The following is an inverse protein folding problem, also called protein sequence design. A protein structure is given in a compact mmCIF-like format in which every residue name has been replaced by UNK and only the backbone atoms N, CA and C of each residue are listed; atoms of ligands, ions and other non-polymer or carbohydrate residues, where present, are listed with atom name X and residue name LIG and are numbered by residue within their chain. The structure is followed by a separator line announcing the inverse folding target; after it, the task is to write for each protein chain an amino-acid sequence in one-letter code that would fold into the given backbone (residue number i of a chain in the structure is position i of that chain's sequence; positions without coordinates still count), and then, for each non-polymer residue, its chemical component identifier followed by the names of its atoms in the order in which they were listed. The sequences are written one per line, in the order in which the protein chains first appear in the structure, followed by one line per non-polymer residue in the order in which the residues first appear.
data_IF_867628554136
#
_entry.id   IF_867628554136
#
_cell.length_a   1.000
_cell.length_b   1.000
_cell.length_c   1.000
_cell.angle_alpha   90.00
_cell.angle_beta   90.00
_cell.angle_gamma   90.00
#
_symmetry.space_group_name_H-M   'P 1'
#
loop_
_entity.id
_entity.type
_entity.pdbx_description
1 polymer ?
#
# COMPACT_ATOMS: atom_id res chain seq x y z
N UNK A 1 -11.75 15.53 -10.96
CA UNK A 1 -11.68 14.39 -11.37
C UNK A 1 -12.75 13.76 -11.42
N UNK A 2 -13.48 13.17 -12.32
CA UNK A 2 -15.05 12.68 -12.14
C UNK A 2 -14.86 10.94 -12.66
N UNK A 3 -15.99 10.30 -11.78
CA UNK A 3 -16.14 9.61 -11.15
C UNK A 3 -17.17 8.21 -12.03
N UNK A 4 -17.85 9.24 -12.86
CA UNK A 4 -19.22 8.33 -13.61
C UNK A 4 -19.19 9.48 -14.94
N UNK A 5 -19.84 8.93 -15.97
CA UNK A 5 -19.89 7.45 -16.57
C UNK A 5 -18.44 7.36 -17.31
N UNK A 6 -18.29 5.94 -16.62
CA UNK A 6 -17.63 5.03 -17.66
C UNK A 6 -17.68 4.80 -19.58
N UNK A 7 -19.06 5.21 -19.55
CA UNK A 7 -19.54 5.12 -20.75
C UNK A 7 -20.18 6.45 -21.30
N UNK A 8 -19.72 6.32 -22.51
CA UNK A 8 -20.51 8.01 -23.60
C UNK A 8 -21.68 7.54 -23.73
N UNK A 9 -22.19 6.17 -23.82
CA UNK A 9 -24.18 5.64 -24.04
C UNK A 9 -24.45 4.71 -23.01
N UNK A 10 -25.85 4.73 -23.43
CA UNK A 10 -26.51 3.85 -22.55
C UNK A 10 -25.67 2.16 -22.90
N UNK A 11 -25.65 1.98 -22.09
CA UNK A 11 -25.39 0.41 -22.57
C UNK A 11 -26.16 -0.80 -21.44
N UNK A 12 -26.33 -2.34 -21.59
CA UNK A 12 -26.93 -3.06 -20.79
C UNK A 12 -27.90 -2.91 -20.39
N UNK A 13 -28.76 -2.50 -21.66
CA UNK A 13 -30.20 -2.54 -21.35
C UNK A 13 -30.51 -1.37 -20.77
N UNK A 14 -29.81 -0.25 -20.40
CA UNK A 14 -29.95 1.12 -20.21
C UNK A 14 -29.25 1.27 -18.45
N UNK A 15 -29.07 -0.47 -17.54
CA UNK A 15 -28.48 -0.46 -16.27
C UNK A 15 -27.69 0.76 -16.08
N UNK A 16 -26.49 1.23 -17.15
CA UNK A 16 -25.55 1.63 -16.65
C UNK A 16 -26.13 3.01 -17.09
N UNK A 17 -25.56 4.27 -16.31
CA UNK A 17 -25.11 5.59 -17.31
C UNK A 17 -24.39 6.23 -18.30
N UNK A 18 -24.87 6.81 -19.33
CA UNK A 18 -23.91 7.26 -20.24
C UNK A 18 -23.76 8.63 -20.16
N UNK A 19 -23.23 9.26 -20.64
CA UNK A 19 -22.71 11.03 -20.81
C UNK A 19 -21.08 10.66 -20.62
N UNK A 20 -20.55 9.89 -20.62
CA UNK A 20 -19.02 9.65 -20.42
C UNK A 20 -18.64 10.20 -18.93
N UNK A 21 -17.26 10.45 -18.71
CA UNK A 21 -16.36 10.97 -17.14
C UNK A 21 -16.56 12.27 -16.95
N UNK A 22 -18.42 12.79 -16.64
CA UNK A 22 -18.16 14.56 -16.73
C UNK A 22 -19.35 14.66 -14.90
N UNK A 23 -20.26 13.59 -15.12
CA UNK A 23 -21.67 13.88 -14.42
C UNK A 23 -21.20 13.71 -12.26
N UNK A 24 -20.11 12.93 -12.18
CA UNK A 24 -20.05 12.22 -10.65
C UNK A 24 -18.67 13.14 -9.59
N UNK A 25 -18.65 12.61 -8.47
CA UNK A 25 -17.68 13.91 -7.76
C UNK A 25 -18.22 12.84 -6.74
N UNK A 26 -16.81 12.12 -6.27
CA UNK A 26 -16.86 11.26 -4.61
C UNK A 26 -16.31 12.32 -3.42
N UNK A 27 -17.31 12.31 -2.15
CA UNK A 27 -16.12 12.84 -1.18
C UNK A 27 -16.54 11.76 0.24
N UNK A 28 -15.26 11.70 0.68
CA UNK A 28 -15.21 11.59 1.95
C UNK A 28 -15.51 12.53 2.89
N UNK A 29 -16.25 12.18 3.90
CA UNK A 29 -16.81 13.12 5.03
C UNK A 29 -15.80 12.64 6.03
N UNK A 30 -15.06 14.03 6.83
CA UNK A 30 -14.63 13.48 8.11
C UNK A 30 -14.46 14.44 8.91
N UNK A 31 -14.27 14.78 10.37
CA UNK A 31 -14.24 14.83 10.83
C UNK A 31 -12.89 15.94 10.84
N UNK A 32 -12.49 16.98 11.44
CA UNK A 32 -11.17 18.23 11.54
C UNK A 32 -10.07 17.09 12.07
N UNK A 33 -10.34 15.88 12.56
CA UNK A 33 -9.01 15.23 13.07
C UNK A 33 -8.36 14.92 12.29
N UNK A 34 -8.68 14.00 11.26
CA UNK A 34 -7.90 13.44 10.12
C UNK A 34 -6.99 14.21 9.34
N UNK A 35 -7.40 15.35 9.08
CA UNK A 35 -6.65 16.60 8.81
C UNK A 35 -5.51 17.30 9.49
N UNK A 36 -5.58 17.17 10.79
CA UNK A 36 -4.52 17.25 11.06
C UNK A 36 -3.11 16.83 11.35
N UNK A 37 -1.79 17.32 11.83
CA UNK A 37 -0.75 16.47 11.56
C UNK A 37 -0.38 15.67 13.18
N UNK A 38 -1.20 16.10 14.37
CA UNK A 38 -1.55 15.61 15.66
C UNK A 38 -2.19 14.14 15.58
N UNK A 39 -3.05 13.96 14.23
CA UNK A 39 -4.00 12.88 14.31
C UNK A 39 -3.35 11.35 14.22
N UNK A 40 -3.52 10.72 14.85
CA UNK A 40 -3.30 9.10 14.85
C UNK A 40 -3.92 8.65 13.40
N UNK A 41 -4.53 9.31 12.80
CA UNK A 41 -5.06 8.49 11.36
C UNK A 41 -4.86 10.34 10.62
N UNK A 42 -4.17 9.94 9.72
CA UNK A 42 -4.44 11.47 9.01
C UNK A 42 -4.28 11.15 7.53
N UNK A 43 -5.42 11.64 6.87
CA UNK A 43 -5.47 11.80 5.47
C UNK A 43 -3.95 12.57 4.98
N UNK A 44 -3.58 11.85 3.81
CA UNK A 44 -2.15 12.48 3.02
C UNK A 44 -3.27 13.40 2.11
N UNK A 45 -2.73 14.42 1.58
CA UNK A 45 -3.05 15.91 1.27
C UNK A 45 -3.15 14.82 -0.59
N UNK A 46 -4.17 15.41 -1.18
CA UNK A 46 -3.74 14.91 -2.96
C UNK A 46 -3.59 13.51 -3.16
N UNK A 47 -4.21 12.54 -2.02
CA UNK A 47 -4.07 11.10 -2.35
C UNK A 47 -4.94 10.76 -3.24
N UNK A 48 -6.54 11.53 -2.71
CA UNK A 48 -7.43 10.90 -3.58
C UNK A 48 -7.81 11.11 -5.40
N UNK A 49 -7.44 9.72 -5.33
CA UNK A 49 -7.60 9.70 -6.87
C UNK A 49 -8.54 8.50 -7.63
N UNK A 50 -9.46 8.63 -8.42
CA UNK A 50 -10.22 7.28 -9.04
C UNK A 50 -9.73 6.86 -10.13
N UNK A 51 -8.91 5.68 -9.94
CA UNK A 51 -8.48 4.89 -10.53
C UNK A 51 -9.30 4.39 -12.15
N UNK A 52 -8.32 4.68 -12.81
CA UNK A 52 -8.67 4.46 -14.40
C UNK A 52 -8.77 5.72 -15.05
N UNK A 53 -9.22 6.65 -14.20
CA UNK A 53 -9.35 7.59 -15.15
C UNK A 53 -8.21 8.77 -15.03
N UNK A 54 -7.62 9.07 -16.51
CA UNK A 54 -6.19 9.60 -16.60
C UNK A 54 -6.40 11.11 -16.89
N UNK A 55 -7.48 11.53 -16.48
CA UNK A 55 -7.80 13.29 -16.78
C UNK A 55 -8.37 13.94 -18.75
N UNK A 56 -7.85 12.75 -19.56
CA UNK A 56 -8.29 13.05 -20.83
C UNK A 56 -9.55 12.55 -21.50
N UNK A 57 -10.54 11.45 -20.48
CA UNK A 57 -11.69 11.28 -21.12
C UNK A 57 -13.20 11.94 -20.73
N UNK A 58 -13.09 13.19 -20.20
CA UNK A 58 -14.08 14.23 -20.14
C UNK A 58 -15.17 14.07 -21.64
N UNK A 59 -16.23 13.56 -20.96
CA UNK A 59 -17.65 13.02 -21.75
C UNK A 59 -17.26 12.13 -22.56
N UNK A 60 -16.57 11.59 -22.45
CA UNK A 60 -16.04 9.90 -23.10
C UNK A 60 -15.81 8.97 -22.86
N UNK A 61 -16.36 7.83 -23.08
CA UNK A 61 -15.81 6.35 -22.48
C UNK A 61 -14.50 6.55 -22.14
N UNK A 62 -14.33 5.57 -20.89
CA UNK A 62 -13.20 5.50 -20.47
C UNK A 62 -12.15 4.66 -20.98
N UNK A 63 -12.89 3.67 -22.18
CA UNK A 63 -11.67 2.58 -23.22
C UNK A 63 -11.98 3.31 -24.43
N UNK A 64 -11.98 4.56 -24.32
CA UNK A 64 -12.35 5.33 -26.17
C UNK A 64 -10.96 5.89 -26.53
N UNK A 65 -9.91 5.70 -27.10
CA UNK A 65 -8.88 5.80 -27.37
C UNK A 65 -7.79 5.18 -26.75
N UNK A 66 -7.02 6.27 -26.15
CA UNK A 66 -5.60 5.73 -25.72
C UNK A 66 -5.98 5.99 -23.83
N UNK A 67 -5.56 4.76 -23.14
CA UNK A 67 -5.74 5.64 -21.72
C UNK A 67 -4.41 4.58 -21.00
N UNK A 68 -3.68 5.05 -20.73
CA UNK A 68 -2.47 4.20 -19.66
C UNK A 68 -2.79 4.64 -18.17
N UNK A 69 -3.41 4.92 -17.67
CA UNK A 69 -3.95 4.88 -16.27
C UNK A 69 -3.58 3.59 -15.86
N UNK A 70 -4.06 2.99 -16.33
CA UNK A 70 -4.04 0.93 -15.97
C UNK A 70 -3.58 0.41 -16.78
N UNK A 71 -3.30 -1.03 -16.57
CA UNK A 71 -3.56 -2.18 -17.75
C UNK A 71 -4.61 -2.05 -18.56
N UNK A 72 -4.49 -2.21 -19.95
CA UNK A 72 -5.57 -2.40 -20.96
C UNK A 72 -6.68 -3.23 -19.99
N UNK A 73 -6.92 -4.41 -20.05
CA UNK A 73 -7.64 -5.42 -19.35
C UNK A 73 -8.09 -5.42 -17.91
N UNK A 74 -7.30 -4.21 -17.34
CA UNK A 74 -7.90 -3.32 -16.02
C UNK A 74 -8.88 -2.31 -16.47
N UNK A 75 -8.58 -1.82 -17.80
CA UNK A 75 -9.78 -0.71 -18.33
C UNK A 75 -10.79 -1.27 -18.41
N UNK A 76 -10.76 -2.69 -19.47
CA UNK A 76 -11.79 -2.83 -19.57
C UNK A 76 -12.82 -3.67 -18.73
N UNK A 77 -12.06 -3.71 -17.49
CA UNK A 77 -12.68 -4.80 -16.49
C UNK A 77 -13.53 -3.42 -15.62
N UNK A 78 -13.13 -2.41 -15.31
CA UNK A 78 -13.71 -1.10 -14.99
C UNK A 78 -14.50 -0.56 -15.79
N UNK A 79 -14.30 -0.52 -16.64
CA UNK A 79 -15.63 -0.56 -17.35
C UNK A 79 -17.13 -1.50 -17.69
N UNK A 80 -16.65 -2.69 -17.90
CA UNK A 80 -17.56 -3.56 -17.96
C UNK A 80 -18.09 -4.04 -16.80
N UNK A 81 -17.76 -3.47 -15.12
CA UNK A 81 -18.34 -3.83 -14.00
C UNK A 81 -19.35 -2.69 -13.50
N UNK A 82 -19.16 -1.67 -13.62
CA UNK A 82 -19.85 -0.29 -13.03
C UNK A 82 -19.59 0.71 -14.25
N UNK A 83 -20.64 1.89 -13.85
CA UNK A 83 -20.56 3.14 -14.17
C UNK A 83 -19.80 4.04 -13.63
N UNK A 84 -19.05 3.34 -12.59
CA UNK A 84 -18.78 4.49 -11.24
C UNK A 84 -17.10 3.51 -11.28
N UNK A 85 -15.76 4.23 -10.93
CA UNK A 85 -15.06 4.35 -11.08
C UNK A 85 -14.43 4.10 -9.03
N UNK A 86 -13.67 3.08 -8.99
CA UNK A 86 -13.22 2.90 -7.60
C UNK A 86 -12.74 4.40 -7.37
N UNK A 87 -12.67 4.86 -5.85
CA UNK A 87 -11.74 6.21 -5.59
C UNK A 87 -10.96 5.41 -4.51
N UNK A 88 -9.92 5.76 -4.83
CA UNK A 88 -8.86 5.58 -3.58
C UNK A 88 -8.56 6.72 -3.16
N UNK A 89 -8.17 6.91 -2.08
CA UNK A 89 -7.14 7.95 -0.51
C UNK A 89 -6.39 7.03 0.12
N UNK A 90 -5.01 7.42 0.48
CA UNK A 90 -4.19 7.36 1.39
C UNK A 90 -4.14 8.22 2.69
N UNK A 91 -3.98 7.51 3.80
CA UNK A 91 -3.83 7.57 5.50
C UNK A 91 -2.57 7.24 5.79
N UNK A 92 -2.01 8.13 6.45
CA UNK A 92 -1.29 7.56 7.46
C UNK A 92 -1.82 7.31 8.55
N UNK A 93 -0.98 6.46 9.33
CA UNK A 93 -2.35 5.72 10.54
C UNK A 93 -0.84 5.72 11.10
N UNK A 94 -0.75 6.00 12.83
CA UNK A 94 -0.02 5.74 13.66
C UNK A 94 -0.37 4.58 14.59
N UNK A 95 0.64 3.84 14.20
CA UNK A 95 0.41 2.01 14.75
C UNK A 95 0.66 2.17 16.73
N UNK A 96 -0.59 2.26 17.18
CA UNK A 96 -0.93 2.15 18.60
C UNK A 96 -0.19 0.43 19.26
N UNK A 97 1.23 1.12 19.75
CA UNK A 97 2.08 -0.41 19.98
C UNK A 97 0.94 -0.17 21.81
N UNK A 98 -0.06 -0.41 21.62
CA UNK A 98 -0.30 -1.42 23.04
C UNK A 98 0.58 -3.07 22.72
N UNK A 99 1.01 -2.85 22.86
CA UNK A 99 2.36 -4.26 23.22
C UNK A 99 2.38 -4.69 24.57
N UNK A 100 1.57 -6.15 24.99
CA UNK A 100 1.92 -6.45 26.53
C UNK A 100 3.58 -6.32 26.58
N UNK A 101 3.91 -6.74 27.54
CA UNK A 101 5.30 -6.51 27.65
C UNK A 101 6.38 -7.51 26.46
N UNK A 102 5.60 -8.52 25.94
CA UNK A 102 5.92 -9.37 25.22
C UNK A 102 5.72 -9.01 23.89
N UNK A 103 5.18 -8.27 23.34
CA UNK A 103 5.06 -7.71 22.32
C UNK A 103 6.56 -6.52 21.87
N UNK A 104 7.01 -6.38 22.82
CA UNK A 104 8.01 -5.04 22.72
C UNK A 104 9.15 -5.41 21.59
N UNK A 105 9.56 -7.05 22.23
CA UNK A 105 10.59 -7.90 21.04
C UNK A 105 10.19 -8.25 19.88
N UNK A 106 8.28 -7.88 19.51
CA UNK A 106 8.23 -9.02 18.38
C UNK A 106 8.72 -7.84 17.40
N UNK A 107 9.41 -8.23 16.25
CA UNK A 107 9.49 -7.43 15.17
C UNK A 107 8.37 -8.05 13.93
N UNK A 108 7.67 -6.51 13.49
CA UNK A 108 6.31 -6.88 12.09
C UNK A 108 7.32 -6.72 11.24
N UNK A 109 7.06 -7.95 10.02
CA UNK A 109 7.26 -7.87 8.80
C UNK A 109 6.20 -7.32 7.50
N UNK A 110 6.44 -6.98 6.79
CA UNK A 110 6.27 -6.33 5.87
C UNK A 110 6.82 -6.02 4.51
N UNK A 111 6.11 -6.22 3.28
CA UNK A 111 6.90 -6.07 1.65
C UNK A 111 6.50 -4.30 1.50
N UNK A 112 7.36 -3.85 1.28
CA UNK A 112 6.91 -2.63 -0.02
C UNK A 112 6.52 -2.83 -1.06
N UNK A 113 5.38 -1.79 -1.62
CA UNK A 113 5.62 -1.69 -3.47
C UNK A 113 6.43 -2.55 -4.34
N UNK A 114 7.84 -1.91 -4.05
CA UNK A 114 9.06 -2.56 -4.58
C UNK A 114 9.44 -3.95 -4.95
N UNK A 115 9.11 -4.31 -3.12
CA UNK A 115 8.96 -5.81 -3.19
C UNK A 115 10.07 -6.22 -2.18
N UNK A 116 10.42 -4.85 -1.55
CA UNK A 116 11.92 -5.14 -0.55
C UNK A 116 11.00 -5.71 1.04
N UNK A 117 11.90 -6.10 1.57
CA UNK A 117 11.14 -6.64 3.38
C UNK A 117 11.72 -5.63 4.13
N UNK A 118 10.74 -5.14 4.70
CA UNK A 118 10.57 -4.10 5.74
C UNK A 118 10.53 -4.72 7.05
N UNK A 119 11.58 -4.59 8.24
CA UNK A 119 11.14 -4.83 9.34
C UNK A 119 11.01 -3.84 10.43
N UNK A 120 10.03 -3.51 11.40
CA UNK A 120 9.29 -2.96 12.00
C UNK A 120 9.37 -3.01 13.69
N UNK A 121 10.42 -2.43 14.57
CA UNK A 121 10.52 -2.69 15.67
C UNK A 121 9.24 -1.91 16.46
N UNK A 122 8.79 -1.72 17.95
CA UNK A 122 8.31 -1.41 18.60
C UNK A 122 9.19 -0.09 19.23
N UNK A 123 10.30 -0.10 19.92
CA UNK A 123 11.49 0.35 20.21
C UNK A 123 12.92 0.16 19.95
N UNK A 124 14.03 0.89 19.68
CA UNK A 124 14.79 1.02 19.92
C UNK A 124 16.21 1.43 20.36
N UNK A 125 16.42 0.61 21.41
CA UNK A 125 17.67 0.78 22.65
C UNK A 125 18.70 0.64 22.26
N UNK A 126 18.87 -0.68 21.10
CA UNK A 126 20.56 -1.37 20.97
C UNK A 126 20.24 -1.66 19.49
N UNK A 127 21.78 -1.78 19.07
CA UNK A 127 21.64 -2.24 17.40
C UNK A 127 21.49 -3.80 17.68
N UNK A 128 20.61 -3.76 16.63
CA UNK A 128 20.16 -5.48 15.99
C UNK A 128 20.85 -6.12 14.66
N UNK A 129 21.40 -7.12 14.38
CA UNK A 129 21.94 -7.58 13.06
C UNK A 129 20.74 -8.57 12.76
N UNK A 130 20.34 -8.13 11.61
CA UNK A 130 19.25 -8.70 10.30
C UNK A 130 20.16 -9.87 9.51
N UNK A 131 19.99 -10.61 9.63
CA UNK A 131 20.94 -12.02 8.48
C UNK A 131 18.98 -12.81 7.76
N UNK A 132 19.73 -12.99 6.58
CA UNK A 132 18.96 -13.03 5.35
C UNK A 132 19.23 -14.48 5.12
N UNK A 133 18.49 -15.56 5.32
CA UNK A 133 19.16 -17.48 5.13
C UNK A 133 18.33 -17.62 4.16
N UNK A 134 18.48 -18.43 3.50
CA UNK A 134 18.26 -18.86 2.51
C UNK A 134 17.69 -20.30 2.70
N UNK A 135 16.66 -21.05 2.02
CA UNK A 135 16.16 -22.27 2.30
C UNK A 135 17.00 -23.39 1.88
N UNK A 136 18.54 -23.35 2.24
CA UNK A 136 19.32 -24.21 2.43
C UNK A 136 20.11 -23.92 3.49
N UNK A 137 20.00 -23.03 4.23
CA UNK A 137 20.46 -22.25 5.45
C UNK A 137 22.11 -21.74 5.13
N UNK A 138 22.07 -20.97 4.00
CA UNK A 138 23.35 -19.88 3.38
C UNK A 138 22.78 -18.49 4.44
N UNK A 139 23.03 -18.07 4.99
CA UNK A 139 23.25 -16.57 4.74
C UNK A 139 24.12 -15.43 3.95
N UNK A 140 22.75 -15.24 2.91
CA UNK A 140 22.85 -14.59 1.78
C UNK A 140 23.07 -13.15 1.80
N UNK A 141 22.52 -12.58 3.10
CA UNK A 141 22.77 -10.85 3.23
C UNK A 141 22.96 -11.00 4.81
N UNK A 142 23.35 -9.89 5.19
CA UNK A 142 23.94 -9.36 6.85
C UNK A 142 23.65 -7.74 7.02
N UNK A 143 23.03 -7.38 7.97
CA UNK A 143 22.85 -5.90 7.61
C UNK A 143 22.60 -5.24 9.55
N UNK A 144 23.59 -4.10 9.59
CA UNK A 144 22.71 -4.03 11.32
C UNK A 144 21.86 -2.82 11.45
N UNK A 145 20.88 -3.18 12.07
CA UNK A 145 19.88 -2.42 12.09
C UNK A 145 19.93 -1.96 13.13
N UNK A 146 20.30 -0.14 13.61
CA UNK A 146 21.06 0.65 14.60
C UNK A 146 19.96 1.06 15.70
N UNK A 147 20.16 0.97 16.49
CA UNK A 147 19.95 2.02 18.11
C UNK A 147 18.81 3.46 16.91
N UNK A 148 17.79 3.78 17.80
CA UNK A 148 17.14 5.02 17.77
C UNK A 148 16.57 4.39 16.20
N UNK A 149 16.49 3.23 15.06
CA UNK A 149 16.11 3.01 13.95
C UNK A 149 15.16 2.01 14.21
N UNK A 150 13.76 2.80 14.24
CA UNK A 150 12.20 1.81 13.94
C UNK A 150 11.93 1.04 12.86
N UNK A 151 12.81 0.84 11.83
CA UNK A 151 12.29 0.30 10.93
C UNK A 151 13.98 -0.09 9.82
N UNK A 152 13.76 -1.25 9.36
CA UNK A 152 15.09 -1.24 8.65
C UNK A 152 14.05 -1.69 7.42
N UNK A 153 15.02 -1.86 6.00
CA UNK A 153 14.65 -2.38 5.11
C UNK A 153 15.60 -3.00 4.30
N UNK A 154 15.35 -4.05 3.19
CA UNK A 154 16.44 -4.76 2.79
C UNK A 154 16.98 -4.08 2.09
N UNK A 155 18.12 -4.24 1.44
CA UNK A 155 19.24 -3.34 0.82
C UNK A 155 18.88 -4.35 -1.10
N UNK A 156 18.64 -5.58 -0.95
CA UNK A 156 17.76 -6.21 -2.06
C UNK A 156 16.57 -7.03 -1.93
N UNK A 157 16.04 -6.92 -3.32
CA UNK A 157 14.52 -7.90 -3.24
C UNK A 157 15.07 -9.13 -3.53
N UNK A 158 14.59 -9.92 -2.82
CA UNK A 158 14.82 -11.64 -2.69
C UNK A 158 13.86 -12.58 -3.43
N UNK A 159 14.11 -13.20 -3.79
CA UNK A 159 12.76 -14.68 -4.36
C UNK A 159 13.37 -15.80 -3.72
N UNK A 160 12.09 -16.18 -3.54
CA UNK A 160 12.05 -18.01 -3.00
C UNK A 160 11.79 -17.63 -1.86
N UNK A 161 11.76 -18.95 -0.83
CA UNK A 161 11.79 -19.06 0.48
C UNK A 161 12.63 -18.71 1.55
N UNK A 162 12.75 -17.90 2.05
CA UNK A 162 13.58 -17.16 2.94
C UNK A 162 13.42 -17.15 4.68
N UNK A 163 14.42 -17.20 5.39
CA UNK A 163 14.28 -17.26 6.62
C UNK A 163 14.92 -15.98 6.95
N UNK A 164 14.45 -14.83 7.99
CA UNK A 164 15.12 -13.69 8.68
C UNK A 164 15.33 -13.80 9.60
N UNK A 165 16.79 -13.94 10.25
CA UNK A 165 17.14 -14.42 11.75
C UNK A 165 17.55 -12.96 11.76
N UNK A 166 16.83 -12.51 13.11
CA UNK A 166 17.20 -11.01 14.01
C UNK A 166 18.24 -11.49 15.52
N UNK A 167 18.97 -11.03 15.81
CA UNK A 167 19.44 -10.87 16.44
C UNK A 167 19.96 -9.85 17.33
N UNK A 168 19.77 -9.83 19.03
CA UNK A 168 20.02 -8.42 19.56
C UNK A 168 21.29 -8.44 20.25
N UNK A 169 22.08 -7.25 20.29
CA UNK A 169 23.40 -7.47 21.36
C UNK A 169 23.81 -8.23 22.08
N UNK A 170 22.70 -9.01 22.59
CA UNK A 170 23.01 -10.33 23.37
C UNK A 170 22.89 -11.81 23.54
N UNK A 171 22.83 -11.44 21.55
CA UNK A 171 22.80 -12.58 21.17
C UNK A 171 21.73 -13.81 20.42
N UNK A 172 20.88 -13.02 21.28
CA UNK A 172 19.14 -14.03 21.27
C UNK A 172 18.62 -13.74 20.32
N UNK A 173 17.89 -15.18 19.54
CA UNK A 173 17.59 -15.11 17.93
C UNK A 173 16.41 -15.16 18.03
N UNK A 174 15.26 -13.98 17.09
CA UNK A 174 14.29 -14.52 16.99
C UNK A 174 14.42 -14.46 15.38
N UNK A 175 12.92 -15.82 14.92
CA UNK A 175 12.81 -15.59 13.21
C UNK A 175 11.88 -15.33 12.83
N UNK A 176 11.63 -14.00 11.88
CA UNK A 176 10.24 -14.21 11.11
C UNK A 176 10.46 -14.98 9.74
N UNK A 177 9.09 -15.59 9.56
CA UNK A 177 9.03 -16.56 8.98
C UNK A 177 8.17 -15.77 7.81
N UNK A 178 8.38 -16.38 6.05
CA UNK A 178 7.74 -16.16 5.29
C UNK A 178 6.07 -17.01 5.38
N UNK A 179 5.51 -15.85 4.90
CA UNK A 179 4.17 -16.11 4.51
C UNK A 179 3.73 -16.24 3.24
#
# INVERSE_FOLDING_TARGET
WHTQSTRDGQTNDGCFSGGGLDDRLDHILVNSTPLTAASRMRYLPGSLHPVGNDGLHFNSALNSGTNNSVPATVLTALYELSDHLPVVADFEVDRLGIGLEEFRDHVQRATDLDGHVILQRIEAHEDWTVEVVDAAGRVVARSNWPEGELRWRSESVYSGWMILRIADASGRTKFASPR
#
